data_IF_100231287313
#
_entry.id   IF_100231287313
#
_cell.length_a   1.000
_cell.length_b   1.000
_cell.length_c   1.000
_cell.angle_alpha   90.00
_cell.angle_beta   90.00
_cell.angle_gamma   90.00
#
_symmetry.space_group_name_H-M   'P 1'
#
loop_
_entity.id
_entity.type
_entity.pdbx_description
1 polymer ?
#
# COMPACT_ATOMS: atom_id res chain seq x y z
N UNK A 1 8.22 -6.55 -22.72
CA UNK A 1 7.89 -5.23 -22.13
C UNK A 1 6.81 -5.79 -21.64
N UNK A 2 6.53 -7.00 -19.93
CA UNK A 2 5.47 -7.58 -20.01
C UNK A 2 5.69 -8.09 -18.58
N UNK A 3 6.43 -7.35 -17.24
CA UNK A 3 6.63 -8.24 -15.92
C UNK A 3 5.36 -7.41 -15.17
N UNK A 4 5.56 -6.29 -15.36
CA UNK A 4 4.69 -5.30 -14.11
C UNK A 4 3.60 -5.56 -14.24
N UNK A 5 2.99 -6.08 -15.39
CA UNK A 5 1.05 -6.66 -15.21
C UNK A 5 1.12 -7.50 -15.00
N UNK A 6 1.45 -8.53 -14.75
CA UNK A 6 1.69 -9.80 -14.40
C UNK A 6 1.90 -9.73 -13.11
N UNK A 7 3.10 -8.77 -12.01
CA UNK A 7 2.75 -8.62 -11.07
C UNK A 7 1.80 -8.19 -10.49
N UNK A 8 1.36 -6.75 -10.90
CA UNK A 8 0.02 -5.99 -10.52
C UNK A 8 -0.91 -7.11 -10.13
N UNK A 9 -1.86 -8.04 -11.66
CA UNK A 9 -2.69 -8.89 -11.47
C UNK A 9 -2.20 -9.94 -10.08
N UNK A 10 -0.60 -10.11 -9.81
CA UNK A 10 -0.60 -11.04 -8.28
C UNK A 10 -1.21 -10.11 -7.14
N UNK A 11 -0.52 -8.38 -7.40
CA UNK A 11 -0.57 -8.21 -5.91
C UNK A 11 -2.48 -8.02 -5.71
N UNK A 12 -3.44 -7.55 -7.00
CA UNK A 12 -4.80 -7.60 -6.84
C UNK A 12 -5.60 -8.51 -6.44
N UNK A 13 -5.16 -9.26 -6.64
CA UNK A 13 -5.97 -11.15 -6.57
C UNK A 13 -6.47 -11.06 -4.74
N UNK A 14 -5.96 -10.57 -3.95
CA UNK A 14 -6.23 -10.51 -2.60
C UNK A 14 -7.76 -9.87 -2.24
N UNK A 15 -7.34 -8.91 -3.30
CA UNK A 15 -8.97 -8.04 -2.61
C UNK A 15 -10.23 -8.78 -3.87
N UNK A 16 -10.33 -9.82 -4.49
CA UNK A 16 -11.38 -10.20 -5.12
C UNK A 16 -12.85 -10.19 -4.36
N UNK A 17 -12.88 -10.01 -3.13
CA UNK A 17 -14.20 -9.94 -2.59
C UNK A 17 -14.79 -8.53 -2.45
N UNK A 18 -13.58 -7.38 -2.96
CA UNK A 18 -13.90 -6.30 -2.93
C UNK A 18 -13.52 -5.53 -3.50
N UNK A 19 -14.47 -5.27 -5.29
CA UNK A 19 -14.32 -5.01 -5.96
C UNK A 19 -13.85 -3.74 -6.48
N UNK A 20 -14.38 -2.30 -5.67
CA UNK A 20 -14.13 -0.94 -5.45
C UNK A 20 -12.77 -0.87 -4.61
N UNK A 21 -12.21 -1.88 -3.94
CA UNK A 21 -10.98 -1.33 -3.34
C UNK A 21 -9.99 -2.05 -4.04
N UNK A 22 -9.96 -3.48 -4.91
CA UNK A 22 -9.40 -4.01 -6.17
C UNK A 22 -9.08 -2.95 -6.92
N UNK A 23 -9.89 -2.33 -7.83
CA UNK A 23 -9.69 -1.55 -8.75
C UNK A 23 -9.18 -0.45 -8.08
N UNK A 24 -9.36 0.50 -7.05
CA UNK A 24 -8.63 1.19 -6.24
C UNK A 24 -6.67 1.09 -6.09
N UNK A 25 -6.47 0.08 -5.74
CA UNK A 25 -5.21 0.15 -5.79
C UNK A 25 -4.64 -0.45 -6.58
N UNK A 26 -5.47 -1.22 -8.16
CA UNK A 26 -4.35 -1.22 -9.80
C UNK A 26 -4.96 0.61 -9.77
N UNK A 27 -5.51 1.14 -9.31
CA UNK A 27 -5.30 2.87 -10.31
C UNK A 27 -4.20 3.14 -9.36
N UNK A 28 -3.82 3.32 -8.13
CA UNK A 28 -2.78 3.64 -7.53
C UNK A 28 -1.65 3.36 -8.15
N UNK A 29 -1.45 1.72 -8.74
CA UNK A 29 -0.65 0.79 -8.63
C UNK A 29 -0.05 1.80 -10.46
N UNK A 30 -1.06 1.90 -10.79
CA UNK A 30 -0.64 1.97 -12.56
C UNK A 30 -0.64 3.51 -12.43
N UNK A 31 -0.83 4.67 -11.69
CA UNK A 31 -0.53 5.63 -11.92
C UNK A 31 1.21 6.07 -11.01
N UNK A 32 2.05 4.98 -10.12
CA UNK A 32 2.64 5.51 -9.84
C UNK A 32 3.75 5.71 -10.59
N UNK A 33 5.26 6.44 -10.18
CA UNK A 33 6.26 6.82 -11.40
C UNK A 33 7.13 5.55 -11.45
N UNK A 34 7.75 5.42 -12.79
CA UNK A 34 7.65 3.82 -13.79
C UNK A 34 8.48 3.37 -12.42
N UNK A 35 9.65 3.79 -12.18
CA UNK A 35 10.73 3.84 -11.44
C UNK A 35 10.24 2.96 -9.74
N UNK A 36 9.18 3.41 -9.36
CA UNK A 36 8.20 2.66 -8.09
C UNK A 36 7.71 1.71 -8.49
N UNK A 37 6.94 1.65 -9.86
CA UNK A 37 6.61 0.28 -10.46
C UNK A 37 7.09 -0.75 -10.25
N UNK A 38 8.51 -0.54 -10.99
CA UNK A 38 9.47 -1.64 -11.28
C UNK A 38 10.17 -2.01 -9.77
N UNK A 39 10.42 -1.08 -9.28
CA UNK A 39 10.58 -1.58 -7.67
C UNK A 39 9.86 -2.30 -6.85
N UNK A 40 8.70 -2.23 -6.77
CA UNK A 40 7.41 -2.95 -6.36
C UNK A 40 7.47 -4.65 -7.47
N UNK A 41 7.35 -4.62 -8.64
CA UNK A 41 7.69 -5.49 -9.16
C UNK A 41 8.54 -6.41 -9.31
N UNK A 42 9.53 -5.71 -9.30
CA UNK A 42 11.21 -6.73 -8.92
C UNK A 42 11.41 -7.10 -7.63
N UNK A 43 10.50 -6.94 -6.55
CA UNK A 43 11.18 -6.97 -5.20
C UNK A 43 9.99 -8.34 -4.74
N UNK A 44 10.28 -9.46 -4.53
CA UNK A 44 10.11 -10.55 -4.56
C UNK A 44 9.08 -10.59 -2.68
N UNK A 45 9.51 -9.29 -2.05
CA UNK A 45 9.46 -9.12 -0.58
C UNK A 45 8.32 -7.86 -0.60
N UNK A 46 7.93 -7.56 -1.79
CA UNK A 46 6.55 -6.67 -2.09
C UNK A 46 5.69 -7.35 -1.91
N UNK A 47 4.60 -7.23 -1.36
CA UNK A 47 3.20 -7.80 -1.55
C UNK A 47 1.86 -6.99 -0.85
N UNK A 48 0.66 -7.35 -1.59
CA UNK A 48 -0.35 -6.08 -0.93
C UNK A 48 -1.44 -7.35 -0.15
N UNK A 49 -1.53 -7.67 1.24
CA UNK A 49 -2.46 -7.85 1.46
C UNK A 49 -3.97 -7.36 2.22
N UNK A 50 -4.68 -8.07 2.15
CA UNK A 50 -5.93 -7.53 2.71
C UNK A 50 -5.91 -8.08 4.69
N UNK A 51 -6.35 -7.06 5.20
CA UNK A 51 -6.57 -7.06 6.84
C UNK A 51 -8.07 -8.07 6.92
N UNK A 52 -7.64 -9.42 7.23
CA UNK A 52 -8.59 -10.85 7.86
C UNK A 52 -8.42 -10.76 9.23
N UNK A 53 -8.40 -9.35 10.09
CA UNK A 53 -8.65 -9.49 11.54
C UNK A 53 -9.81 -10.07 12.29
N UNK A 54 -10.16 -11.66 12.42
CA UNK A 54 -11.11 -11.71 13.36
C UNK A 54 -10.62 -12.07 14.69
N UNK A 55 -12.12 -11.18 15.48
CA UNK A 55 -11.98 -11.34 16.70
C UNK A 55 -12.15 -12.75 16.98
N UNK A 56 -10.91 -13.37 18.07
CA UNK A 56 -10.91 -14.84 18.58
C UNK A 56 -10.49 -15.82 17.59
N UNK A 57 -10.33 -15.27 16.27
CA UNK A 57 -9.35 -16.36 15.31
C UNK A 57 -7.95 -15.68 14.72
N UNK A 58 -7.63 -14.44 15.09
CA UNK A 58 -6.48 -13.95 15.01
C UNK A 58 -6.15 -13.52 13.29
N UNK A 59 -5.70 -12.97 13.11
CA UNK A 59 -4.77 -12.42 11.90
C UNK A 59 -4.42 -13.31 10.44
N UNK A 60 -4.34 -13.79 9.90
CA UNK A 60 -3.40 -14.49 9.05
C UNK A 60 -2.63 -13.62 8.43
N UNK A 61 -1.97 -13.08 8.07
CA UNK A 61 -1.13 -12.53 7.04
C UNK A 61 -0.05 -13.29 6.74
N UNK A 62 0.00 -13.44 5.44
CA UNK A 62 1.01 -14.31 4.65
C UNK A 62 2.05 -13.19 4.38
N UNK A 63 3.32 -13.09 5.17
CA UNK A 63 4.24 -12.14 5.46
C UNK A 63 5.31 -13.14 4.56
N UNK A 64 5.58 -12.87 3.48
CA UNK A 64 6.90 -13.83 3.10
C UNK A 64 8.14 -13.56 3.82
N UNK A 65 9.08 -14.49 3.84
CA UNK A 65 10.14 -14.88 4.60
C UNK A 65 10.96 -13.55 5.20
N UNK A 66 11.04 -12.60 6.05
CA UNK A 66 12.18 -11.58 6.21
C UNK A 66 13.24 -12.16 5.80
N UNK A 67 13.82 -11.66 4.57
CA UNK A 67 14.90 -11.79 3.92
C UNK A 67 16.40 -11.66 4.82
N UNK A 68 17.35 -11.74 4.83
CA UNK A 68 18.80 -11.79 5.32
C UNK A 68 18.80 -10.01 5.92
N UNK A 69 19.27 -10.28 7.31
CA UNK A 69 19.03 -10.00 8.67
C UNK A 69 19.18 -8.33 8.09
N UNK A 70 18.66 -7.62 8.32
CA UNK A 70 18.08 -6.02 8.68
C UNK A 70 17.29 -5.35 7.23
N UNK A 71 16.29 -6.41 6.57
CA UNK A 71 15.27 -5.93 5.53
C UNK A 71 14.19 -6.48 6.13
N UNK A 72 12.82 -6.01 6.42
CA UNK A 72 12.18 -6.27 7.28
C UNK A 72 11.09 -6.77 5.58
N UNK A 73 9.78 -7.39 5.78
CA UNK A 73 8.66 -6.94 4.53
C UNK A 73 8.84 -6.44 4.40
N UNK A 74 7.85 -6.03 3.09
CA UNK A 74 7.49 -4.64 1.97
C UNK A 74 5.71 -5.35 2.25
N UNK A 75 5.43 -6.10 2.95
CA UNK A 75 3.79 -6.47 2.80
C UNK A 75 3.19 -5.09 3.06
N UNK A 76 2.18 -4.74 2.07
CA UNK A 76 1.01 -3.31 2.86
C UNK A 76 -0.20 -4.08 2.75
N UNK A 77 -0.63 -4.37 3.93
CA UNK A 77 -1.80 -4.65 4.52
C UNK A 77 -3.31 -3.58 4.23
N UNK A 78 -4.18 -3.77 3.62
CA UNK A 78 -5.52 -2.50 3.56
C UNK A 78 -6.49 -3.61 4.24
N UNK A 79 -7.29 -2.50 4.71
CA UNK A 79 -8.23 -2.95 5.84
C UNK A 79 -9.46 -2.88 4.63
N UNK A 80 -10.77 -3.81 4.79
CA UNK A 80 -11.97 -3.83 4.13
C UNK A 80 -12.74 -2.78 4.22
N UNK A 81 -12.77 -2.09 5.19
CA UNK A 81 -13.15 -0.89 5.09
C UNK A 81 -13.00 0.22 3.77
N UNK A 82 -11.75 0.23 3.38
CA UNK A 82 -11.48 0.98 2.14
C UNK A 82 -12.42 0.57 1.06
N UNK A 83 -12.96 -0.02 0.83
CA UNK A 83 -13.93 -0.50 -0.13
C UNK A 83 -15.25 0.18 0.09
N UNK A 84 -15.45 0.44 1.02
CA UNK A 84 -16.48 1.57 1.10
C UNK A 84 -16.17 3.40 1.17
N UNK A 85 -15.38 3.18 1.71
CA UNK A 85 -15.00 4.76 1.94
C UNK A 85 -14.73 5.72 0.41
N UNK A 86 -14.50 6.75 0.14
CA UNK A 86 -14.72 7.59 -0.55
C UNK A 86 -13.47 7.75 -1.60
N UNK A 87 -13.77 7.78 -2.89
CA UNK A 87 -12.36 7.32 -3.45
C UNK A 87 -11.33 7.79 -2.97
N UNK A 88 -11.48 9.04 -3.07
CA UNK A 88 -10.11 9.78 -2.89
C UNK A 88 -9.53 9.80 -1.65
N UNK A 89 -9.45 9.53 -0.51
CA UNK A 89 -9.48 9.03 0.95
C UNK A 89 -8.64 7.69 0.44
N UNK A 90 -9.43 6.46 0.00
CA UNK A 90 -9.38 5.58 -0.38
C UNK A 90 -7.39 5.46 -0.73
N UNK A 91 -7.84 5.83 -2.04
CA UNK A 91 -6.54 6.20 -2.93
C UNK A 91 -5.09 6.99 -2.22
N UNK A 92 -5.59 8.35 -1.57
CA UNK A 92 -4.64 8.48 -0.58
C UNK A 92 -4.16 7.28 0.62
N UNK A 93 -5.09 6.53 0.76
CA UNK A 93 -4.55 5.62 2.31
C UNK A 93 -3.71 4.17 1.61
N UNK A 94 -4.21 3.93 -0.15
CA UNK A 94 -3.45 2.83 -0.49
C UNK A 94 -1.74 3.78 -0.87
N UNK A 95 -1.69 4.91 -1.62
CA UNK A 95 -0.29 5.71 -1.65
C UNK A 95 0.38 5.53 -0.63
N UNK A 96 -0.61 5.88 0.73
CA UNK A 96 0.16 6.26 1.79
C UNK A 96 1.19 4.81 2.75
N UNK A 97 0.78 3.58 1.77
CA UNK A 97 1.04 2.36 2.59
C UNK A 97 2.38 2.31 1.33
N UNK A 98 2.00 2.67 0.14
CA UNK A 98 3.12 2.20 -0.84
C UNK A 98 4.31 3.02 -0.73
N UNK A 99 3.78 4.68 0.56
CA UNK A 99 4.68 5.23 0.44
C UNK A 99 6.04 4.36 1.39
N UNK A 100 5.35 4.35 2.06
CA UNK A 100 6.18 3.24 3.43
C UNK A 100 6.69 2.13 2.80
N UNK A 101 6.08 1.69 2.06
CA UNK A 101 7.04 0.34 1.24
C UNK A 101 7.78 0.39 0.50
N UNK A 102 7.92 1.54 -0.40
CA UNK A 102 9.46 2.31 -1.33
C UNK A 102 10.13 2.66 -0.26
N UNK A 103 10.14 3.95 0.89
CA UNK A 103 10.54 4.44 1.92
C UNK A 103 11.33 3.43 2.67
N UNK A 104 11.18 2.17 2.95
CA UNK A 104 11.15 1.02 3.78
C UNK A 104 11.41 1.34 5.08
N UNK A 105 10.36 1.94 5.28
CA UNK A 105 9.60 2.52 6.54
C UNK A 105 11.02 3.56 6.79
N UNK A 106 11.77 4.62 6.04
CA UNK A 106 12.35 5.18 6.25
C UNK A 106 12.22 7.33 5.86
N UNK A 107 12.65 7.58 5.94
CA UNK A 107 12.48 9.08 5.38
C UNK A 107 12.81 9.60 3.97
N UNK A 108 12.10 11.19 3.60
CA UNK A 108 12.41 11.19 2.30
C UNK A 108 13.34 12.56 1.85
N UNK A 109 13.85 12.44 1.35
CA UNK A 109 15.18 13.59 1.54
C UNK A 109 15.17 14.32 3.10
N UNK A 110 14.46 15.51 3.50
CA UNK A 110 15.04 15.89 5.02
C UNK A 110 14.06 15.84 5.45
N UNK A 111 12.79 15.07 5.26
CA UNK A 111 11.86 14.64 6.55
C UNK A 111 12.36 13.41 7.05
N UNK A 112 12.71 13.35 7.76
CA UNK A 112 12.79 12.16 9.18
C UNK A 112 11.93 11.26 9.60
N UNK A 113 10.62 11.93 9.85
CA UNK A 113 9.50 11.31 10.13
C UNK A 113 8.59 10.04 9.04
N UNK A 114 8.65 9.30 9.58
CA UNK A 114 7.99 8.25 8.80
C UNK A 114 6.93 8.79 8.10
N UNK A 115 6.23 9.05 8.86
CA UNK A 115 4.40 9.48 8.48
C UNK A 115 4.48 10.37 7.28
N UNK A 116 5.27 11.60 7.84
CA UNK A 116 5.69 12.72 7.20
C UNK A 116 6.21 12.53 5.79
N UNK A 117 7.14 11.94 6.14
CA UNK A 117 8.34 11.19 4.48
C UNK A 117 7.00 10.53 3.79
N UNK A 118 6.02 9.81 4.05
CA UNK A 118 4.96 9.01 3.27
C UNK A 118 3.95 9.51 2.65
N UNK A 119 3.24 10.61 3.26
CA UNK A 119 2.45 11.59 3.44
C UNK A 119 3.11 12.53 2.28
N UNK A 120 4.46 13.12 1.93
CA UNK A 120 4.89 13.84 0.98
C UNK A 120 5.24 12.86 0.04
N UNK A 121 5.38 11.93 0.09
CA UNK A 121 5.47 10.91 -1.51
C UNK A 121 4.39 10.45 -1.71
N UNK A 122 3.38 10.59 -0.77
CA UNK A 122 2.26 9.96 -1.55
C UNK A 122 1.30 11.38 -2.23
N UNK A 123 1.74 12.26 -1.75
CA UNK A 123 1.26 13.82 -2.38
C UNK A 123 1.95 14.22 -4.02
N UNK A 124 3.47 13.71 -3.69
CA UNK A 124 3.77 13.49 -4.52
C UNK A 124 3.86 13.30 -6.45
N UNK A 125 2.71 11.77 -5.83
CA UNK A 125 2.51 10.78 -6.82
C UNK A 125 0.72 11.21 -7.09
N UNK A 126 0.61 12.28 -6.45
CA UNK A 126 -0.71 13.38 -6.98
C UNK A 126 -1.89 12.67 -5.76
N UNK A 127 -2.07 12.18 -4.77
CA UNK A 127 -2.71 11.43 -3.64
C UNK A 127 -2.81 12.61 -2.61
N UNK A 128 -2.94 13.84 -2.49
CA UNK A 128 -2.82 14.61 -1.38
C UNK A 128 -3.78 14.32 -0.61
N UNK A 129 -3.07 14.13 0.98
CA UNK A 129 -3.80 13.89 2.27
C UNK A 129 -4.87 14.92 1.97
N UNK A 130 -6.92 14.13 2.46
CA UNK A 130 -7.85 15.43 2.11
C UNK A 130 -7.66 15.37 3.29
N UNK A 131 -7.86 17.38 3.20
CA UNK A 131 -7.92 17.93 4.47
C UNK A 131 -9.13 17.97 5.59
N UNK A 132 -10.02 16.81 5.20
CA UNK A 132 -11.14 16.86 5.78
C UNK A 132 -11.33 15.08 6.07
N UNK A 133 -10.63 14.49 6.54
CA UNK A 133 -11.11 13.43 7.32
C UNK A 133 -10.58 12.62 8.84
N UNK A 134 -11.54 12.88 9.70
CA UNK A 134 -11.07 12.71 10.98
C UNK A 134 -10.73 11.02 10.80
N UNK A 135 -9.25 11.01 11.63
CA UNK A 135 -8.30 9.78 12.50
C UNK A 135 -9.49 8.83 12.99
N UNK A 136 -10.45 9.53 13.21
CA UNK A 136 -11.60 8.77 14.13
C UNK A 136 -12.40 7.82 13.65
N UNK A 137 -12.16 7.46 12.33
CA UNK A 137 -12.90 6.45 11.87
C UNK A 137 -12.09 4.66 11.70
N UNK A 138 -10.78 5.50 12.24
CA UNK A 138 -9.84 4.23 12.53
C UNK A 138 -9.97 3.09 13.78
N UNK A 139 -10.84 4.13 14.48
CA UNK A 139 -10.75 3.57 16.15
C UNK A 139 -12.05 2.36 15.85
#
# INVERSE_FOLDING_TARGET
>A
MSDHREAFATFIKPFAEFPALQQRVLDVLESLPADVQLDFASDPRFDVAIEDYQPGKGSRLFIASPGAVGKGSRCVVLRPKLDRASEAFAKYVIAHEFAHAHLHNGGWGEITDIEQAADALAASWGFDRPEQTGWAWLQ
#
